data_IF_323429012728
#
_entry.id   IF_323429012728
#
_cell.length_a   1.000
_cell.length_b   1.000
_cell.length_c   1.000
_cell.angle_alpha   90.00
_cell.angle_beta   90.00
_cell.angle_gamma   90.00
#
_symmetry.space_group_name_H-M   'P 1'
#
loop_
_entity.id
_entity.type
_entity.pdbx_description
1 polymer ?
#
# COMPACT_ATOMS: atom_id res chain seq x y z
N UNK A 1 -13.46 10.67 -22.93
CA UNK A 1 -12.68 11.00 -21.67
C UNK A 1 -12.85 10.45 -20.46
N UNK A 2 -12.69 10.26 -19.52
CA UNK A 2 -12.70 9.32 -18.60
C UNK A 2 -13.42 10.40 -17.67
N UNK A 3 -14.48 9.44 -16.58
CA UNK A 3 -15.44 10.36 -16.37
C UNK A 3 -14.73 11.10 -14.53
N UNK A 4 -15.24 12.28 -14.30
CA UNK A 4 -14.57 13.03 -13.71
C UNK A 4 -14.41 12.66 -12.26
N UNK A 5 -15.42 11.35 -11.96
CA UNK A 5 -15.25 11.22 -10.79
C UNK A 5 -14.69 9.74 -10.34
N UNK A 6 -13.91 9.35 -12.12
CA UNK A 6 -12.84 8.08 -11.85
C UNK A 6 -11.13 9.17 -11.51
N UNK A 7 -11.53 10.20 -12.14
CA UNK A 7 -10.15 11.09 -12.32
C UNK A 7 -9.86 11.12 -10.64
N UNK A 8 -11.11 11.87 -9.88
CA UNK A 8 -10.97 12.28 -8.70
C UNK A 8 -10.55 11.10 -7.82
N UNK A 9 -11.39 10.20 -7.60
CA UNK A 9 -10.40 8.58 -7.17
C UNK A 9 -9.18 8.28 -7.47
N UNK A 10 -8.61 8.71 -8.43
CA UNK A 10 -7.54 7.89 -8.66
C UNK A 10 -6.25 8.94 -8.13
N UNK A 11 -6.96 10.49 -8.03
CA UNK A 11 -5.97 11.40 -7.38
C UNK A 11 -6.46 11.07 -5.78
N UNK A 12 -7.23 10.85 -5.38
CA UNK A 12 -7.58 10.15 -3.72
C UNK A 12 -6.28 9.14 -3.19
N UNK A 13 -6.46 8.22 -4.39
CA UNK A 13 -5.39 6.65 -3.93
C UNK A 13 -4.29 7.32 -4.46
N UNK A 14 -3.71 8.23 -4.98
CA UNK A 14 -1.96 8.81 -5.32
C UNK A 14 -1.79 9.39 -4.22
N UNK A 15 -2.54 10.32 -3.04
CA UNK A 15 -2.23 10.86 -1.81
C UNK A 15 -2.20 9.55 -0.62
N UNK A 16 -3.42 9.00 -0.86
CA UNK A 16 -3.29 7.38 0.15
C UNK A 16 -1.97 7.04 0.39
N UNK A 17 -1.38 6.66 -1.12
CA UNK A 17 -0.24 5.89 -1.07
C UNK A 17 0.99 6.73 -0.82
N UNK A 18 1.24 7.95 -1.16
CA UNK A 18 2.08 9.08 -0.92
C UNK A 18 2.19 9.10 0.84
N UNK A 19 1.54 9.36 1.29
CA UNK A 19 0.74 9.14 2.95
C UNK A 19 1.50 8.07 3.67
N UNK A 20 1.14 6.52 3.19
CA UNK A 20 1.54 5.43 3.40
C UNK A 20 2.45 4.13 2.80
N UNK A 21 3.59 5.30 2.20
CA UNK A 21 4.04 4.43 1.62
C UNK A 21 6.05 3.79 2.57
N UNK A 22 5.99 4.69 3.01
CA UNK A 22 7.05 4.29 3.83
C UNK A 22 6.77 3.11 5.19
N UNK A 23 5.81 3.77 5.46
CA UNK A 23 4.93 2.50 6.78
C UNK A 23 4.96 1.44 5.78
N UNK A 24 4.68 1.17 4.87
CA UNK A 24 4.38 0.28 3.85
C UNK A 24 5.36 -0.59 3.56
N UNK A 25 6.59 0.11 2.82
CA UNK A 25 7.80 -0.43 2.39
C UNK A 25 8.55 -0.82 3.92
N UNK A 26 8.44 -0.55 5.07
CA UNK A 26 9.08 -0.62 6.54
C UNK A 26 8.61 -2.01 6.63
N UNK A 27 6.99 -1.73 7.06
CA UNK A 27 6.71 -3.65 7.07
C UNK A 27 6.72 -4.96 6.16
N UNK A 28 6.52 -4.54 4.64
CA UNK A 28 7.05 -5.22 3.55
C UNK A 28 8.81 -5.75 4.08
N UNK A 29 9.74 -5.03 3.93
CA UNK A 29 10.66 -5.33 4.44
C UNK A 29 10.89 -6.10 5.67
N UNK A 30 10.39 -5.94 6.85
CA UNK A 30 10.75 -6.83 8.06
C UNK A 30 9.43 -8.03 7.51
N UNK A 31 9.09 -8.16 7.02
CA UNK A 31 8.24 -9.59 6.46
C UNK A 31 9.14 -10.33 5.53
N UNK A 32 10.06 -9.62 4.27
CA UNK A 32 11.04 -10.39 3.31
C UNK A 32 12.20 -10.65 4.33
N UNK A 33 12.75 -10.19 5.31
CA UNK A 33 13.91 -10.26 5.96
C UNK A 33 13.86 -11.29 6.21
N UNK A 34 15.01 -12.26 5.53
CA UNK A 34 15.33 -13.13 5.84
C UNK A 34 16.49 -13.83 6.91
N UNK A 35 17.27 -12.32 7.23
CA UNK A 35 18.16 -12.55 7.84
C UNK A 35 18.37 -12.89 9.89
N UNK A 36 16.93 -12.62 10.32
CA UNK A 36 16.40 -13.35 11.55
C UNK A 36 15.06 -13.55 11.13
N UNK A 37 15.07 -15.24 11.57
CA UNK A 37 13.82 -15.61 11.41
C UNK A 37 12.63 -15.52 12.51
N UNK A 38 12.32 -13.95 12.42
CA UNK A 38 10.69 -14.12 12.70
C UNK A 38 10.12 -15.10 13.34
N UNK A 39 9.35 -15.32 14.51
CA UNK A 39 8.44 -16.36 14.78
C UNK A 39 7.54 -16.32 14.22
N UNK A 40 6.46 -17.32 13.80
CA UNK A 40 5.45 -17.02 13.05
C UNK A 40 4.54 -16.22 13.77
N UNK A 41 4.39 -16.36 14.90
CA UNK A 41 3.54 -15.53 15.24
C UNK A 41 4.10 -13.72 15.29
N UNK A 42 5.23 -13.25 14.99
CA UNK A 42 5.50 -12.20 14.76
C UNK A 42 5.64 -11.81 13.49
N UNK A 43 5.61 -12.68 12.40
CA UNK A 43 5.08 -12.54 11.17
C UNK A 43 3.23 -12.16 11.43
N UNK A 44 2.96 -12.86 12.00
CA UNK A 44 1.03 -12.83 11.98
C UNK A 44 0.94 -11.55 11.98
N UNK A 45 1.41 -11.38 13.22
CA UNK A 45 0.96 -9.73 13.75
C UNK A 45 1.73 -8.54 12.90
N UNK A 46 2.85 -8.46 12.20
CA UNK A 46 3.20 -7.92 11.24
C UNK A 46 2.29 -8.07 9.93
N UNK A 47 1.89 -8.72 9.41
CA UNK A 47 0.30 -8.99 8.62
C UNK A 47 -0.71 -8.06 9.00
N UNK A 48 -0.83 -8.64 10.23
CA UNK A 48 -2.30 -7.83 10.74
C UNK A 48 -2.20 -6.64 10.39
N UNK A 49 -0.57 -5.93 11.16
CA UNK A 49 -0.60 -4.77 10.80
C UNK A 49 -0.79 -4.10 9.67
N UNK A 50 -0.31 -4.62 8.58
CA UNK A 50 -0.33 -4.22 6.88
C UNK A 50 -2.00 -4.64 6.49
N UNK A 51 -2.74 -5.60 7.03
CA UNK A 51 -3.83 -5.15 6.36
C UNK A 51 -4.70 -4.02 6.94
N UNK A 52 -4.26 -4.03 8.40
CA UNK A 52 -4.92 -2.40 9.00
C UNK A 52 -5.35 -1.34 8.29
N UNK A 53 -4.02 -1.16 7.81
CA UNK A 53 -3.89 0.20 6.43
C UNK A 53 -4.85 -0.10 5.31
N UNK A 54 -5.39 1.58 4.84
CA UNK A 54 -6.10 1.60 3.53
C UNK A 54 -6.27 0.64 2.43
N UNK A 55 -7.19 -0.08 2.08
CA UNK A 55 -6.74 -0.66 0.58
C UNK A 55 -6.30 0.40 -0.23
N UNK A 56 -6.52 1.01 -0.21
CA UNK A 56 -6.34 1.84 -1.43
C UNK A 56 -5.05 3.03 -1.22
N UNK A 57 -4.61 2.47 -0.61
CA UNK A 57 -3.20 2.84 -0.08
C UNK A 57 -1.89 1.93 -0.94
N UNK A 58 -2.31 1.32 -1.49
CA UNK A 58 -1.05 0.30 -2.01
C UNK A 58 -1.18 0.46 -3.39
N UNK A 59 0.33 0.78 -3.92
CA UNK A 59 0.59 1.11 -4.99
C UNK A 59 -0.03 0.46 -6.43
N UNK A 60 -0.07 -0.76 -6.16
CA UNK A 60 -0.70 -1.94 -7.02
C UNK A 60 -2.41 -1.63 -7.31
N UNK A 61 -2.93 -0.97 -6.87
CA UNK A 61 -4.08 -0.14 -6.75
C UNK A 61 -4.33 1.13 -7.47
N UNK A 62 -3.12 1.59 -7.99
CA UNK A 62 -2.74 3.16 -8.95
C UNK A 62 -2.93 2.77 -10.13
N UNK A 63 -3.72 3.52 -11.10
CA UNK A 63 -3.99 2.90 -12.80
C UNK A 63 -3.10 4.11 -13.26
N UNK A 64 -2.36 3.92 -14.12
CA UNK A 64 -1.93 4.84 -15.21
C UNK A 64 -2.90 5.18 -16.27
N UNK A 65 -3.30 6.48 -15.99
CA UNK A 65 -4.52 7.01 -17.35
C UNK A 65 -4.12 7.94 -18.02
N UNK A 66 -4.29 7.94 -19.51
CA UNK A 66 -4.12 8.99 -20.08
C UNK A 66 -4.54 10.68 -19.83
N UNK A 67 -3.38 11.60 -20.11
CA UNK A 67 -3.22 12.98 -18.89
C UNK A 67 -4.15 14.00 -19.95
N UNK A 68 -4.50 13.70 -21.48
CA UNK A 68 -4.74 14.21 -22.72
C UNK A 68 -5.99 14.84 -22.43
#
# INVERSE_FOLDING_TARGET
MAKKSLIQREKKRQKLEQKYHLIRQSLKKKIRSKVSPLSLSEKTKMREKLQSLPCNSAPTRLHRRCFL
#
